data_IF_281804947492
#
_entry.id   IF_281804947492
#
_cell.length_a   1.000
_cell.length_b   1.000
_cell.length_c   1.000
_cell.angle_alpha   90.00
_cell.angle_beta   90.00
_cell.angle_gamma   90.00
#
_symmetry.space_group_name_H-M   'P 1'
#
loop_
_entity.id
_entity.type
_entity.pdbx_description
1 polymer ?
#
# COMPACT_ATOMS: atom_id res chain seq x y z
N UNK A 1 14.69 -7.53 -24.94
CA UNK A 1 13.37 -7.22 -24.47
C UNK A 1 13.52 -6.54 -23.02
N UNK A 2 14.02 -5.34 -22.58
CA UNK A 2 15.00 -4.76 -21.34
C UNK A 2 13.90 -5.60 -19.78
N UNK A 3 14.47 -5.67 -19.20
CA UNK A 3 13.83 -6.36 -17.78
C UNK A 3 14.02 -5.38 -16.93
N UNK A 4 13.79 -3.84 -17.22
CA UNK A 4 13.16 -2.85 -16.16
C UNK A 4 12.28 -3.31 -15.35
N UNK A 5 12.47 -3.99 -13.74
CA UNK A 5 11.57 -3.55 -13.16
C UNK A 5 12.26 -2.57 -12.23
N UNK A 6 11.66 -1.78 -12.24
CA UNK A 6 11.66 -0.36 -11.30
C UNK A 6 10.66 -0.68 -9.91
N UNK A 7 11.48 -1.52 -9.04
CA UNK A 7 10.15 -1.94 -8.00
C UNK A 7 11.09 -0.69 -6.91
N UNK A 8 10.96 0.72 -7.10
CA UNK A 8 11.17 1.79 -5.88
C UNK A 8 10.58 2.53 -5.22
N UNK A 9 9.45 2.85 -5.96
CA UNK A 9 8.74 4.10 -5.77
C UNK A 9 7.45 3.47 -5.37
N UNK A 10 6.46 3.31 -4.39
CA UNK A 10 5.25 3.24 -4.08
C UNK A 10 4.26 3.91 -4.96
N UNK A 11 4.67 5.38 -5.46
CA UNK A 11 3.87 5.74 -6.36
C UNK A 11 3.77 5.37 -8.14
N UNK A 12 5.25 5.25 -8.09
CA UNK A 12 5.93 4.75 -9.65
C UNK A 12 4.87 3.45 -10.08
N UNK A 13 4.90 2.72 -8.65
CA UNK A 13 3.77 1.17 -9.07
C UNK A 13 2.86 1.63 -9.49
N UNK A 14 1.91 2.31 -8.64
CA UNK A 14 1.04 2.69 -8.37
C UNK A 14 0.44 3.31 -10.38
N UNK A 15 1.30 3.97 -10.78
CA UNK A 15 1.17 4.76 -12.49
C UNK A 15 1.30 3.55 -13.08
N UNK A 16 2.50 2.39 -13.02
CA UNK A 16 2.33 1.10 -13.69
C UNK A 16 0.78 0.61 -13.91
N UNK A 17 0.93 0.32 -12.40
CA UNK A 17 -0.53 -0.40 -11.81
C UNK A 17 -1.79 -0.17 -12.84
N UNK A 18 -1.93 1.06 -12.71
CA UNK A 18 -3.19 1.86 -13.31
C UNK A 18 -2.87 2.22 -15.25
N UNK A 19 -1.80 2.06 -15.73
CA UNK A 19 -1.39 1.94 -16.77
C UNK A 19 -2.05 0.69 -17.37
N UNK A 20 -1.36 -0.33 -16.82
CA UNK A 20 -1.48 -2.11 -17.68
C UNK A 20 -3.28 -2.26 -16.97
N UNK A 21 -3.82 -1.29 -16.20
CA UNK A 21 -4.83 -2.50 -15.73
C UNK A 21 -6.43 -1.32 -15.47
N UNK A 22 -5.83 -0.32 -15.96
CA UNK A 22 -7.12 0.90 -16.09
C UNK A 22 -7.40 1.13 -14.10
N UNK A 23 -6.64 0.78 -13.04
CA UNK A 23 -7.12 1.17 -11.89
C UNK A 23 -6.03 0.84 -10.93
N UNK A 24 -5.65 1.48 -9.76
CA UNK A 24 -4.60 1.37 -8.87
C UNK A 24 -5.38 1.09 -7.23
N UNK A 25 -4.51 0.85 -6.63
CA UNK A 25 -4.66 0.61 -4.57
C UNK A 25 -5.26 2.11 -4.20
N UNK A 26 -4.68 3.08 -4.92
CA UNK A 26 -5.39 4.47 -4.10
C UNK A 26 -6.69 4.45 -4.68
N UNK A 27 -6.67 4.43 -5.79
CA UNK A 27 -8.28 4.54 -6.41
C UNK A 27 -9.23 3.23 -5.73
N UNK A 28 -8.95 2.31 -5.64
CA UNK A 28 -9.65 1.07 -5.08
C UNK A 28 -9.54 0.75 -3.26
N UNK A 29 -8.73 0.62 -2.99
CA UNK A 29 -8.21 0.57 -1.33
C UNK A 29 -8.81 1.56 -0.88
N UNK A 30 -8.36 2.86 -1.26
CA UNK A 30 -8.21 4.60 -0.72
C UNK A 30 -9.25 5.78 -0.97
N UNK A 31 -9.99 5.29 -2.33
CA UNK A 31 -10.67 6.24 -3.07
C UNK A 31 -10.45 7.89 -3.27
N UNK A 32 -8.96 7.60 -3.82
CA UNK A 32 -8.52 8.14 -4.30
C UNK A 32 -8.67 8.95 -5.91
N UNK A 33 -8.96 10.16 -5.98
CA UNK A 33 -9.33 10.79 -7.55
C UNK A 33 -8.26 10.34 -8.52
N UNK A 34 -6.82 10.39 -8.06
CA UNK A 34 -5.82 10.91 -8.85
C UNK A 34 -4.72 10.32 -7.91
N UNK A 35 -3.91 9.94 -8.52
CA UNK A 35 -2.11 9.27 -7.58
C UNK A 35 -1.54 10.99 -7.82
N UNK A 36 -0.89 11.42 -6.16
CA UNK A 36 -0.46 12.33 -5.72
C UNK A 36 0.66 12.17 -6.12
N UNK A 37 1.52 13.56 -6.47
CA UNK A 37 2.99 13.56 -6.43
C UNK A 37 3.48 13.69 -4.85
N UNK A 38 4.69 13.14 -5.19
CA UNK A 38 5.42 13.31 -3.68
C UNK A 38 5.32 14.22 -2.52
N UNK A 39 5.60 15.66 -3.41
CA UNK A 39 5.23 16.50 -2.59
C UNK A 39 3.65 16.79 -2.18
N UNK A 40 2.82 16.31 -3.07
CA UNK A 40 1.70 16.74 -1.90
C UNK A 40 1.65 15.39 -0.95
N UNK A 41 2.55 14.42 -0.87
CA UNK A 41 2.17 13.14 0.40
C UNK A 41 2.73 13.75 1.40
N UNK A 42 3.91 14.91 1.05
CA UNK A 42 4.88 15.36 2.34
C UNK A 42 4.12 16.28 2.74
N UNK A 43 3.46 17.06 1.87
CA UNK A 43 2.56 18.31 2.29
C UNK A 43 1.27 17.56 3.56
N UNK A 44 0.62 16.31 3.52
CA UNK A 44 -0.25 15.78 4.57
C UNK A 44 0.32 15.16 5.70
N UNK A 45 1.94 14.64 5.15
CA UNK A 45 2.59 13.67 6.37
C UNK A 45 3.75 14.55 7.11
N UNK A 46 3.68 15.69 6.82
CA UNK A 46 4.79 16.38 7.71
C UNK A 46 3.69 17.62 8.38
N UNK A 47 2.29 17.12 8.38
CA UNK A 47 1.11 17.88 9.49
C UNK A 47 0.86 16.73 10.30
N UNK A 48 1.56 15.71 10.03
CA UNK A 48 1.19 14.57 11.03
C UNK A 48 2.44 14.08 11.96
N UNK A 49 2.41 14.17 13.53
CA UNK A 49 3.38 13.80 14.13
C UNK A 49 4.10 12.17 14.08
N UNK A 50 4.97 11.90 13.91
CA UNK A 50 5.40 10.71 13.64
C UNK A 50 4.71 9.66 14.56
N UNK A 51 4.55 10.09 16.27
CA UNK A 51 4.35 9.21 16.80
C UNK A 51 2.55 8.61 16.89
N UNK A 52 1.91 9.04 16.07
CA UNK A 52 0.74 8.84 15.50
C UNK A 52 0.73 8.00 14.26
N UNK A 53 1.32 7.95 13.94
CA UNK A 53 1.49 6.73 12.49
C UNK A 53 2.34 5.75 13.26
N UNK A 54 2.62 5.82 14.12
CA UNK A 54 3.45 4.25 14.30
C UNK A 54 2.25 3.55 15.00
N UNK A 55 1.32 3.95 15.80
CA UNK A 55 0.32 3.17 16.83
C UNK A 55 -0.44 2.48 15.30
N UNK A 56 -1.07 3.66 14.33
CA UNK A 56 -2.11 2.89 13.23
C UNK A 56 -0.90 1.80 12.55
N UNK A 57 0.31 1.77 11.90
CA UNK A 57 1.30 0.95 11.44
C UNK A 57 1.41 -0.25 12.25
N UNK A 58 1.43 0.16 14.03
CA UNK A 58 1.84 -1.16 14.42
C UNK A 58 0.05 -2.15 14.63
N UNK A 59 -1.03 -1.32 14.76
CA UNK A 59 -2.22 -1.91 14.27
C UNK A 59 -2.22 -3.04 13.16
N UNK A 60 -2.29 -2.35 12.05
CA UNK A 60 -2.36 -2.61 10.58
C UNK A 60 -1.35 -3.92 10.36
N UNK A 61 0.09 -3.78 11.06
CA UNK A 61 0.88 -4.69 10.78
C UNK A 61 0.68 -6.41 11.64
N UNK A 62 0.22 -5.80 13.07
CA UNK A 62 -0.27 -6.87 13.91
C UNK A 62 -1.90 -7.61 13.05
N UNK A 63 -2.77 -7.11 12.79
CA UNK A 63 -4.06 -7.49 11.77
C UNK A 63 -3.46 -8.59 10.83
N UNK A 64 -2.48 -7.99 10.00
CA UNK A 64 -1.84 -8.34 8.51
C UNK A 64 -1.39 -9.91 9.29
N UNK A 65 -0.01 -9.91 10.18
CA UNK A 65 0.33 -10.92 10.72
C UNK A 65 -0.39 -11.68 11.37
N UNK A 66 -1.30 -11.38 12.03
CA UNK A 66 -2.49 -12.45 12.83
C UNK A 66 -3.52 -13.22 11.43
N UNK A 67 -4.10 -12.59 10.21
CA UNK A 67 -4.72 -12.88 8.97
C UNK A 67 -3.90 -14.13 8.49
N UNK A 68 -2.02 -13.62 8.21
CA UNK A 68 -1.46 -14.76 7.38
C UNK A 68 -1.17 -15.78 8.63
N UNK A 69 -1.57 -15.65 9.51
CA UNK A 69 -0.88 -17.14 10.69
C UNK A 69 -2.36 -17.37 10.22
N UNK A 70 -3.34 -17.24 10.16
CA UNK A 70 -4.76 -17.75 10.71
C UNK A 70 -5.08 -18.50 8.74
N UNK A 71 -4.35 -17.72 7.94
CA UNK A 71 -4.16 -18.83 6.37
C UNK A 71 -3.20 -19.82 6.54
N UNK A 72 -2.52 -19.63 7.27
CA UNK A 72 -1.71 -20.91 6.99
C UNK A 72 -1.93 -21.99 8.01
N UNK A 73 -2.93 -21.73 9.20
CA UNK A 73 -3.62 -22.92 9.59
C UNK A 73 -4.75 -23.65 9.24
N UNK A 74 -5.62 -23.05 7.62
CA UNK A 74 -7.01 -22.84 7.42
C UNK A 74 -6.52 -24.00 6.35
N UNK A 75 -5.94 -24.68 6.21
CA UNK A 75 -5.03 -25.40 5.00
C UNK A 75 -5.56 -27.14 5.64
N UNK A 76 -6.24 -27.29 6.69
CA UNK A 76 -5.78 -29.30 6.42
C UNK A 76 -7.50 -29.05 7.20
N UNK A 77 -8.20 -29.83 6.54
CA UNK A 77 -9.45 -30.91 7.14
C UNK A 77 -9.90 -31.90 5.82
N UNK A 78 -9.47 -32.76 6.05
CA UNK A 78 -9.90 -33.92 5.65
C UNK A 78 -10.77 -34.48 4.66
#
# INVERSE_FOLDING_TARGET
>A
MSLDLPAECGLEHQRQLHSRNGRDNLQTLFGAIKIPSDNQIRNILDKIKANSLFVVFSDIYQLLTAILNLRCSKSFRF
#
